data_IF_570800976102
#
_entry.id   IF_570800976102
#
_cell.length_a   1.000
_cell.length_b   1.000
_cell.length_c   1.000
_cell.angle_alpha   90.00
_cell.angle_beta   90.00
_cell.angle_gamma   90.00
#
_symmetry.space_group_name_H-M   'P 1'
#
loop_
_entity.id
_entity.type
_entity.pdbx_description
1 polymer ?
#
# COMPACT_ATOMS: atom_id res chain seq x y z
N UNK A 1 1.80 23.94 0.55
CA UNK A 1 1.02 22.60 0.59
C UNK A 1 1.10 21.49 -0.42
N UNK A 2 0.91 22.42 -2.02
CA UNK A 2 1.02 21.49 -2.85
C UNK A 2 2.12 20.43 -3.33
N UNK A 3 3.66 20.96 -3.02
CA UNK A 3 4.57 20.33 -3.50
C UNK A 3 4.83 19.36 -2.85
N UNK A 4 3.92 18.84 -1.83
CA UNK A 4 4.11 17.35 -1.44
C UNK A 4 3.61 16.36 -2.05
N UNK A 5 2.47 16.85 -2.53
CA UNK A 5 1.49 15.61 -3.51
C UNK A 5 2.50 15.07 -4.81
N UNK A 6 3.24 15.81 -5.46
CA UNK A 6 4.13 15.83 -6.23
C UNK A 6 5.39 14.39 -6.24
N UNK A 7 5.29 14.77 -4.99
CA UNK A 7 7.10 14.09 -4.92
C UNK A 7 6.48 12.53 -4.12
N UNK A 8 5.18 12.36 -3.25
CA UNK A 8 4.80 11.03 -3.21
C UNK A 8 4.23 10.12 -4.30
N UNK A 9 3.96 10.91 -5.03
CA UNK A 9 3.04 10.33 -6.71
C UNK A 9 4.08 9.71 -7.42
N UNK A 10 5.18 10.96 -7.15
CA UNK A 10 6.55 10.91 -7.97
C UNK A 10 7.36 9.29 -7.32
N UNK A 11 7.55 8.98 -5.91
CA UNK A 11 8.00 8.13 -5.28
C UNK A 11 7.49 7.07 -5.45
N UNK A 12 6.29 6.85 -5.51
CA UNK A 12 5.10 5.39 -5.54
C UNK A 12 5.12 4.78 -6.75
N UNK A 13 5.51 6.23 -7.99
CA UNK A 13 5.59 5.58 -9.05
C UNK A 13 6.48 5.12 -9.64
N UNK A 14 7.83 5.61 -8.80
CA UNK A 14 9.68 5.37 -8.87
C UNK A 14 9.49 3.49 -8.45
N UNK A 15 9.06 3.21 -7.84
CA UNK A 15 8.94 1.70 -7.04
C UNK A 15 8.35 1.27 -7.60
N UNK A 16 6.84 1.22 -8.87
CA UNK A 16 6.23 0.65 -10.05
C UNK A 16 7.29 0.13 -10.95
N UNK A 17 7.79 1.56 -11.12
CA UNK A 17 8.89 1.21 -12.36
C UNK A 17 10.00 0.89 -12.35
N UNK A 18 11.06 0.71 -10.55
CA UNK A 18 11.59 -0.50 -10.38
C UNK A 18 11.43 -1.91 -10.45
N UNK A 19 9.95 -1.68 -9.79
CA UNK A 19 9.17 -3.28 -10.14
C UNK A 19 9.45 -3.99 -11.52
N UNK A 20 8.29 -3.04 -12.66
CA UNK A 20 8.26 -3.10 -13.61
C UNK A 20 9.77 -3.26 -14.72
N UNK A 21 10.88 -2.58 -14.31
CA UNK A 21 12.19 -2.68 -15.12
C UNK A 21 12.75 -4.07 -14.05
N UNK A 22 12.89 -4.15 -13.31
CA UNK A 22 13.57 -5.65 -12.62
C UNK A 22 12.63 -6.93 -13.53
N UNK A 23 10.84 -7.09 -14.03
CA UNK A 23 10.00 -8.00 -14.83
C UNK A 23 10.82 -7.86 -16.38
N UNK A 24 11.23 -6.57 -16.55
CA UNK A 24 11.81 -6.72 -17.74
C UNK A 24 12.93 -6.83 -18.39
N UNK A 25 14.14 -6.34 -17.51
CA UNK A 25 15.58 -7.34 -17.32
C UNK A 25 15.16 -8.76 -17.30
N UNK A 26 14.32 -9.71 -16.11
CA UNK A 26 14.37 -11.06 -16.03
C UNK A 26 14.09 -11.31 -17.72
N UNK A 27 12.99 -10.53 -18.46
CA UNK A 27 12.75 -11.34 -19.70
C UNK A 27 13.80 -10.82 -20.64
N UNK A 28 14.82 -10.00 -20.75
CA UNK A 28 15.71 -9.92 -21.82
C UNK A 28 16.86 -11.16 -21.20
N UNK A 29 17.05 -11.22 -19.72
CA UNK A 29 17.75 -12.72 -19.82
C UNK A 29 17.17 -14.13 -20.33
N UNK A 30 16.29 -14.02 -20.22
CA UNK A 30 15.20 -15.06 -20.37
C UNK A 30 15.52 -15.63 -22.03
N UNK A 31 15.20 -14.36 -22.98
CA UNK A 31 15.51 -14.00 -24.59
C UNK A 31 17.00 -14.53 -24.60
N UNK A 32 17.70 -14.08 -23.79
CA UNK A 32 19.29 -14.29 -23.82
C UNK A 32 19.90 -15.91 -23.84
N UNK A 33 19.41 -16.31 -22.88
CA UNK A 33 19.30 -17.43 -22.45
C UNK A 33 19.16 -18.84 -23.62
N UNK A 34 17.67 -18.85 -23.85
CA UNK A 34 16.95 -18.92 -25.13
C UNK A 34 17.92 -18.37 -26.53
N UNK A 35 18.43 -17.98 -27.03
CA UNK A 35 18.74 -17.00 -27.89
C UNK A 35 20.51 -18.22 -28.11
N UNK A 36 21.18 -18.14 -26.74
CA UNK A 36 22.17 -19.45 -26.46
C UNK A 36 22.14 -20.10 -26.93
N UNK A 37 21.48 -21.47 -26.21
CA UNK A 37 20.90 -22.02 -26.56
C UNK A 37 20.40 -22.96 -28.00
N UNK A 38 19.59 -21.87 -28.74
CA UNK A 38 19.08 -22.13 -30.39
C UNK A 38 20.68 -21.90 -31.10
N UNK A 39 21.49 -21.28 -30.54
CA UNK A 39 22.94 -20.58 -31.44
C UNK A 39 23.97 -22.30 -31.32
N UNK A 40 23.85 -22.74 -29.82
CA UNK A 40 24.29 -24.03 -29.68
C UNK A 40 23.69 -25.41 -30.00
N UNK A 41 22.36 -25.27 -30.46
CA UNK A 41 21.86 -26.81 -31.16
C UNK A 41 21.86 -26.64 -32.44
N UNK A 42 21.97 -25.37 -32.77
CA UNK A 42 22.48 -24.67 -34.48
C UNK A 42 24.21 -25.23 -34.90
N UNK A 43 25.05 -25.23 -33.95
CA UNK A 43 26.32 -25.21 -33.99
C UNK A 43 26.97 -26.56 -34.32
N UNK A 44 25.57 -27.48 -33.23
CA UNK A 44 25.92 -28.73 -33.02
C UNK A 44 25.18 -29.95 -34.30
N UNK A 45 24.42 -29.24 -34.72
CA UNK A 45 23.49 -29.92 -35.77
C UNK A 45 24.15 -30.24 -37.20
N UNK A 46 25.20 -31.23 -37.14
CA UNK A 46 26.02 -31.73 -38.25
C UNK A 46 26.75 -32.64 -37.68
N UNK A 47 27.09 -33.04 -36.97
CA UNK A 47 28.06 -33.75 -36.28
C UNK A 47 26.78 -35.32 -35.43
N UNK A 48 27.62 -36.02 -36.16
CA UNK A 48 26.73 -37.67 -35.81
C UNK A 48 27.38 -38.05 -34.56
N UNK A 49 27.82 -37.14 -33.80
CA UNK A 49 28.43 -37.89 -32.32
C UNK A 49 27.28 -37.77 -31.07
N UNK A 50 27.47 -39.06 -30.47
CA UNK A 50 26.66 -39.61 -29.12
C UNK A 50 27.06 -38.30 -28.12
N UNK A 51 27.92 -37.01 -28.10
CA UNK A 51 27.63 -35.91 -27.65
C UNK A 51 26.47 -35.31 -27.80
N UNK A 52 26.03 -35.29 -28.97
CA UNK A 52 25.36 -34.26 -29.70
C UNK A 52 24.22 -34.71 -28.97
N UNK A 53 23.25 -36.03 -28.78
CA UNK A 53 22.19 -36.32 -28.08
C UNK A 53 22.48 -35.91 -26.74
N UNK A 54 22.91 -35.82 -25.90
CA UNK A 54 22.95 -35.65 -24.68
C UNK A 54 22.85 -34.30 -24.55
N UNK A 55 23.70 -33.03 -25.69
CA UNK A 55 23.37 -31.85 -25.07
C UNK A 55 22.50 -31.33 -25.72
N UNK A 56 21.69 -31.72 -26.60
CA UNK A 56 20.40 -31.65 -27.02
C UNK A 56 19.30 -31.68 -25.67
N UNK A 57 19.53 -32.75 -24.91
CA UNK A 57 18.52 -32.86 -24.19
C UNK A 57 18.78 -32.23 -22.96
N UNK A 58 20.02 -31.44 -22.13
CA UNK A 58 20.35 -30.97 -21.63
C UNK A 58 20.26 -30.24 -21.63
N UNK A 59 20.11 -29.01 -23.06
CA UNK A 59 19.71 -27.49 -23.39
C UNK A 59 17.87 -27.63 -23.37
N UNK A 60 17.66 -28.04 -23.21
CA UNK A 60 15.75 -28.68 -23.87
C UNK A 60 15.47 -28.67 -22.08
N UNK A 61 16.00 -29.24 -21.36
CA UNK A 61 15.53 -29.17 -19.68
C UNK A 61 15.94 -28.27 -19.27
N UNK A 62 17.35 -27.17 -19.38
CA UNK A 62 18.09 -26.28 -19.05
C UNK A 62 16.55 -25.30 -19.05
N UNK A 63 16.21 -25.21 -20.45
CA UNK A 63 15.47 -24.12 -21.38
C UNK A 63 13.94 -24.16 -20.56
N UNK A 64 13.37 -25.70 -20.61
CA UNK A 64 12.06 -25.85 -19.73
C UNK A 64 12.45 -25.45 -18.18
N UNK A 65 13.16 -25.40 -17.40
CA UNK A 65 13.72 -25.44 -16.15
C UNK A 65 13.52 -23.28 -15.97
N UNK A 66 13.93 -22.65 -17.00
CA UNK A 66 13.92 -21.46 -17.06
C UNK A 66 12.72 -20.89 -17.24
N UNK A 67 12.01 -21.18 -18.29
CA UNK A 67 10.52 -20.74 -18.52
C UNK A 67 9.61 -21.14 -17.41
N UNK A 68 9.71 -22.15 -16.68
CA UNK A 68 8.84 -22.29 -15.15
C UNK A 68 9.34 -21.56 -14.02
N UNK A 69 10.52 -21.08 -14.25
CA UNK A 69 11.24 -20.04 -12.40
C UNK A 69 10.77 -18.81 -13.58
N UNK A 70 10.79 -18.04 -14.83
CA UNK A 70 10.12 -17.16 -15.41
C UNK A 70 8.34 -16.83 -15.06
N UNK A 71 7.68 -18.12 -15.09
CA UNK A 71 6.42 -17.46 -14.77
C UNK A 71 6.03 -18.17 -13.31
N UNK A 72 6.70 -18.51 -12.57
CA UNK A 72 6.31 -18.26 -11.39
C UNK A 72 7.03 -16.81 -10.87
N UNK A 73 7.76 -16.19 -11.58
CA UNK A 73 8.55 -14.94 -11.03
C UNK A 73 7.08 -13.70 -11.31
N UNK A 74 6.81 -14.36 -12.67
CA UNK A 74 5.99 -13.23 -12.86
C UNK A 74 4.64 -13.19 -12.33
N UNK A 75 4.09 -14.54 -11.75
CA UNK A 75 2.95 -14.32 -10.98
C UNK A 75 3.43 -13.76 -9.46
N UNK A 76 4.47 -14.35 -8.74
CA UNK A 76 5.06 -13.30 -7.96
C UNK A 76 5.16 -11.83 -7.75
N UNK A 77 5.46 -11.66 -8.95
CA UNK A 77 5.42 -9.63 -9.18
C UNK A 77 3.99 -9.44 -9.31
N UNK A 78 3.07 -10.29 -9.74
CA UNK A 78 1.59 -9.58 -9.90
C UNK A 78 1.13 -10.02 -8.61
N UNK A 79 0.99 -11.19 -7.77
CA UNK A 79 0.62 -11.32 -6.78
C UNK A 79 1.38 -10.08 -5.37
N UNK A 80 2.20 -9.77 -5.44
CA UNK A 80 3.30 -8.75 -4.95
C UNK A 80 2.72 -7.05 -5.51
N UNK A 81 2.24 -7.45 -6.51
CA UNK A 81 1.43 -5.53 -7.03
C UNK A 81 0.02 -5.58 -6.28
N UNK A 82 -0.64 -7.09 -5.63
CA UNK A 82 -2.01 -6.69 -5.73
C UNK A 82 -2.06 -6.99 -3.93
N UNK A 83 -1.34 -7.52 -3.60
CA UNK A 83 -1.24 -7.69 -2.43
C UNK A 83 -1.12 -7.52 -1.06
N UNK A 84 -0.05 -6.26 -1.75
CA UNK A 84 0.81 -5.32 -1.01
C UNK A 84 0.86 -3.76 -1.39
N UNK A 85 1.50 -3.71 -2.97
CA UNK A 85 1.62 -1.89 -3.11
C UNK A 85 0.10 -1.20 -3.46
N UNK A 86 -0.94 -2.29 -3.80
CA UNK A 86 -2.03 -1.84 -4.05
C UNK A 86 -2.73 -1.16 -2.30
N UNK A 87 -2.67 -2.35 -1.67
CA UNK A 87 -3.48 -1.66 -0.23
C UNK A 87 -2.46 -0.57 0.36
N UNK A 88 -0.87 -0.53 0.19
CA UNK A 88 -0.17 0.77 0.78
C UNK A 88 -0.53 1.85 0.22
N UNK A 89 -1.01 2.14 -0.97
CA UNK A 89 -1.40 2.91 -1.96
C UNK A 89 -2.38 3.85 -1.10
N UNK A 90 -3.14 3.02 -1.21
CA UNK A 90 -4.70 3.35 -0.94
C UNK A 90 -4.70 3.41 0.49
N UNK A 91 -3.77 3.30 1.50
CA UNK A 91 -3.59 4.05 3.07
C UNK A 91 -3.08 4.73 2.96
N UNK A 92 -1.85 5.22 2.23
CA UNK A 92 -1.43 6.63 2.12
C UNK A 92 -2.01 7.95 1.48
N UNK A 93 -2.91 7.57 0.70
CA UNK A 93 -4.21 8.67 -0.35
C UNK A 93 -4.49 8.51 0.97
N UNK A 94 -5.27 7.83 1.73
CA UNK A 94 -6.29 7.99 2.79
C UNK A 94 -5.30 8.70 4.20
N UNK A 95 -4.26 8.65 4.75
CA UNK A 95 -3.54 9.33 5.23
C UNK A 95 -3.43 10.84 4.59
N UNK A 96 -2.74 11.13 3.36
CA UNK A 96 -3.24 12.10 3.00
C UNK A 96 -4.21 13.21 3.17
N UNK A 97 -5.57 12.64 3.04
CA UNK A 97 -7.14 12.89 2.93
C UNK A 97 -7.20 13.54 4.50
N UNK A 98 -7.10 12.40 5.57
CA UNK A 98 -6.57 12.67 7.20
C UNK A 98 -5.83 13.86 7.79
N UNK A 99 -4.53 14.04 6.44
CA UNK A 99 -3.77 15.33 6.72
C UNK A 99 -4.33 16.32 6.65
N UNK A 100 -5.16 16.52 5.47
CA UNK A 100 -5.63 17.57 5.13
C UNK A 100 -7.19 17.71 5.80
N UNK A 101 -7.66 17.06 6.72
CA UNK A 101 -8.44 17.11 7.75
C UNK A 101 -9.76 16.60 7.16
N UNK A 102 -9.74 15.44 5.92
CA UNK A 102 -10.84 15.06 5.47
C UNK A 102 -11.10 13.82 5.87
N UNK A 103 -11.77 13.57 7.13
CA UNK A 103 -12.08 12.65 8.42
C UNK A 103 -13.28 11.55 7.89
N UNK A 104 -14.20 12.11 6.60
CA UNK A 104 -15.71 11.71 6.65
C UNK A 104 -15.10 10.58 4.77
N UNK A 105 -14.17 10.78 4.22
CA UNK A 105 -14.01 10.06 2.94
C UNK A 105 -14.01 7.96 3.56
N UNK A 106 -14.18 7.59 3.05
CA UNK A 106 -14.75 5.80 3.10
C UNK A 106 -13.57 5.44 2.39
N UNK A 107 -13.07 4.33 3.37
CA UNK A 107 -11.90 3.88 3.67
C UNK A 107 -12.18 2.15 3.02
N UNK A 108 -11.72 2.49 1.60
CA UNK A 108 -11.59 1.02 1.19
C UNK A 108 -10.69 -0.01 1.05
N UNK A 109 -9.76 -0.07 2.20
CA UNK A 109 -9.18 -1.35 2.77
C UNK A 109 -9.42 -2.63 3.49
N UNK A 110 -9.44 -3.87 2.97
CA UNK A 110 -9.44 -4.96 4.07
C UNK A 110 -9.17 -5.42 4.99
N UNK A 111 -9.66 -4.96 6.30
CA UNK A 111 -8.86 -4.85 7.45
C UNK A 111 -9.34 -6.58 7.94
N UNK A 112 -7.42 -7.06 8.05
CA UNK A 112 -7.33 -8.59 8.34
C UNK A 112 -6.25 -8.27 9.53
N UNK A 113 -5.73 -9.63 9.42
CA UNK A 113 -4.80 -10.01 10.39
C UNK A 113 -3.53 -10.05 9.86
N UNK A 114 -3.29 -10.06 8.60
CA UNK A 114 -2.13 -9.14 7.67
C UNK A 114 -1.70 -7.78 8.50
N UNK A 115 -0.12 -7.75 8.80
CA UNK A 115 0.12 -6.18 8.75
C UNK A 115 -0.25 -4.79 8.31
N UNK A 116 -0.68 -5.08 7.27
CA UNK A 116 -1.31 -4.12 6.07
C UNK A 116 -3.19 -4.01 6.73
N UNK A 117 -2.95 -4.92 6.85
CA UNK A 117 -4.48 -4.88 7.20
C UNK A 117 -4.74 -4.31 8.92
N UNK A 118 -3.94 -4.69 9.88
CA UNK A 118 -3.80 -4.19 10.91
C UNK A 118 -3.74 -2.71 10.74
N UNK A 119 -2.42 -2.73 10.39
CA UNK A 119 -2.40 -0.53 9.39
C UNK A 119 -3.76 -0.12 8.96
N UNK A 120 -4.12 -0.40 8.55
CA UNK A 120 -5.66 0.02 7.93
C UNK A 120 -6.22 0.32 8.79
N UNK A 121 -6.74 -0.90 9.55
CA UNK A 121 -7.52 -0.82 10.91
C UNK A 121 -7.15 0.26 11.82
N UNK A 122 -6.06 0.29 11.87
CA UNK A 122 -5.74 1.53 13.17
C UNK A 122 -5.60 2.73 12.71
N UNK A 123 -5.33 2.79 11.46
CA UNK A 123 -6.06 4.35 10.98
C UNK A 123 -7.21 4.65 10.67
N UNK A 124 -8.10 3.31 10.30
CA UNK A 124 -9.82 3.81 10.36
C UNK A 124 -10.49 4.00 11.84
N UNK A 125 -9.35 3.65 13.11
CA UNK A 125 -9.94 3.29 14.24
C UNK A 125 -9.27 4.98 14.78
N UNK A 126 -8.34 5.70 14.64
CA UNK A 126 -7.70 6.56 14.51
C UNK A 126 -8.52 7.91 14.42
N UNK A 127 -9.22 7.98 13.04
CA UNK A 127 -9.99 8.64 11.68
C UNK A 127 -11.69 8.77 12.47
N UNK A 128 -12.25 7.54 13.12
CA UNK A 128 -13.00 7.82 13.18
C UNK A 128 -13.14 8.28 14.62
N UNK A 129 -11.91 8.28 15.56
CA UNK A 129 -12.07 8.82 16.50
C UNK A 129 -12.14 10.39 16.93
N UNK A 130 -11.41 10.85 16.10
CA UNK A 130 -11.16 11.63 15.79
C UNK A 130 -12.46 12.89 15.18
N UNK A 131 -13.17 11.81 14.43
CA UNK A 131 -14.61 12.65 13.71
C UNK A 131 -15.24 12.89 14.52
N UNK A 132 -15.51 11.75 15.37
CA UNK A 132 -15.87 11.91 16.49
C UNK A 132 -15.88 13.28 17.49
N UNK A 133 -14.99 12.74 17.56
CA UNK A 133 -14.42 14.33 18.91
C UNK A 133 -14.97 15.82 17.88
N UNK A 134 -14.43 15.75 16.82
CA UNK A 134 -14.68 17.19 15.93
C UNK A 134 -15.99 17.64 15.76
N UNK A 135 -17.11 16.03 16.10
CA UNK A 135 -18.47 16.41 15.87
C UNK A 135 -18.83 16.66 17.29
N UNK A 136 -18.43 16.62 18.02
CA UNK A 136 -19.16 16.56 19.73
C UNK A 136 -18.30 17.79 19.81
N UNK A 137 -17.47 18.62 19.47
CA UNK A 137 -16.53 19.68 19.68
C UNK A 137 -17.64 20.73 18.76
N UNK A 138 -17.68 20.44 17.66
CA UNK A 138 -18.43 21.69 16.96
C UNK A 138 -20.37 21.55 17.21
N UNK A 139 -20.81 20.20 18.32
CA UNK A 139 -21.60 20.35 19.05
C UNK A 139 -21.90 21.41 20.12
N UNK A 140 -20.86 21.12 20.77
CA UNK A 140 -21.08 21.86 22.27
C UNK A 140 -20.80 23.28 21.74
N UNK A 141 -19.73 23.67 20.79
CA UNK A 141 -19.50 25.34 20.34
C UNK A 141 -20.64 25.95 19.79
N UNK A 142 -22.11 24.82 19.10
CA UNK A 142 -22.88 25.24 18.65
C UNK A 142 -23.85 25.88 19.41
N UNK A 143 -24.04 24.74 20.61
CA UNK A 143 -24.56 25.13 21.95
C UNK A 143 -24.43 26.26 23.02
N UNK A 144 -23.58 26.64 22.86
CA UNK A 144 -22.70 27.61 23.67
C UNK A 144 -23.26 28.91 22.90
N UNK A 145 -22.77 29.12 21.36
CA UNK A 145 -23.43 30.13 20.67
C UNK A 145 -24.62 30.42 20.54
N UNK A 146 -25.86 29.23 20.64
CA UNK A 146 -27.43 29.85 21.11
C UNK A 146 -27.22 30.21 22.74
N UNK A 147 -26.71 30.16 23.30
CA UNK A 147 -26.55 30.45 24.65
C UNK A 147 -27.07 29.59 25.97
N UNK A 148 -26.95 28.28 25.23
CA UNK A 148 -27.41 27.15 25.79
C UNK A 148 -25.99 25.94 26.87
N UNK A 149 -25.72 26.22 27.87
CA UNK A 149 -24.96 26.75 28.58
C UNK A 149 -25.42 24.99 29.47
N UNK A 150 -26.38 24.45 29.79
CA UNK A 150 -27.34 23.59 30.31
C UNK A 150 -26.42 21.94 29.62
N UNK A 151 -25.42 21.52 29.40
CA UNK A 151 -25.17 20.29 28.28
C UNK A 151 -24.05 19.88 29.59
N UNK A 152 -23.52 18.23 28.95
CA UNK A 152 -22.59 17.37 29.64
C UNK A 152 -21.62 16.96 28.53
N UNK A 153 -20.57 16.51 28.84
CA UNK A 153 -19.59 16.60 27.82
C UNK A 153 -19.54 15.08 27.87
N UNK A 154 -20.12 13.89 27.26
CA UNK A 154 -19.91 12.38 27.47
C UNK A 154 -18.69 12.03 26.73
N UNK A 155 -18.36 12.59 25.64
CA UNK A 155 -16.90 11.95 24.97
C UNK A 155 -16.12 11.67 25.65
N UNK A 156 -15.65 10.46 25.80
CA UNK A 156 -14.02 10.08 26.46
C UNK A 156 -13.51 10.46 25.71
N UNK A 157 -12.60 11.97 25.77
CA UNK A 157 -11.13 12.45 25.23
C UNK A 157 -10.20 11.42 25.91
N UNK A 158 -9.54 10.98 25.42
CA UNK A 158 -8.09 9.93 25.51
C UNK A 158 -6.70 10.82 25.01
N UNK A 159 -5.68 10.17 26.36
CA UNK A 159 -4.28 10.55 26.10
C UNK A 159 -4.75 12.30 25.67
N UNK A 160 -3.61 12.45 24.90
CA UNK A 160 -3.21 14.27 25.43
C UNK A 160 -4.87 14.97 25.10
N UNK A 161 -5.69 14.42 24.30
CA UNK A 161 -7.10 15.21 24.31
C UNK A 161 -7.99 15.48 25.67
N UNK A 162 -7.63 14.72 26.28
CA UNK A 162 -7.70 14.92 27.46
C UNK A 162 -8.40 16.49 28.13
N UNK A 163 -6.99 16.89 28.55
CA UNK A 163 -7.52 18.46 29.18
C UNK A 163 -8.61 19.31 28.18
N UNK A 164 -8.83 19.17 26.33
CA UNK A 164 -10.16 19.41 26.07
C UNK A 164 -11.37 19.57 26.63
N UNK A 165 -11.43 18.27 26.89
CA UNK A 165 -12.66 18.13 28.41
C UNK A 165 -12.70 19.17 29.32
N UNK A 166 -11.49 18.95 30.13
CA UNK A 166 -11.43 19.74 31.51
C UNK A 166 -11.69 21.51 31.43
N UNK A 167 -10.69 21.66 29.81
CA UNK A 167 -11.10 23.22 29.37
C UNK A 167 -12.60 23.54 29.13
N UNK A 168 -13.60 22.58 28.64
CA UNK A 168 -15.02 22.90 28.43
C UNK A 168 -15.60 23.00 29.95
N UNK A 169 -15.11 21.80 30.32
CA UNK A 169 -15.75 21.58 31.91
C UNK A 169 -15.67 23.30 32.90
N UNK A 170 -14.37 23.68 32.57
CA UNK A 170 -14.03 25.36 33.14
C UNK A 170 -15.04 26.36 32.61
N UNK A 171 -15.35 26.48 31.65
CA UNK A 171 -16.00 26.98 30.57
C UNK A 171 -17.01 27.42 31.15
N UNK A 172 -17.85 26.32 31.09
CA UNK A 172 -19.14 25.67 31.63
C UNK A 172 -19.72 26.61 33.06
N UNK A 173 -18.42 25.94 34.18
CA UNK A 173 -18.49 26.91 35.20
C UNK A 173 -18.52 28.31 35.46
N UNK A 174 -17.37 28.98 34.38
CA UNK A 174 -17.58 29.95 34.48
C UNK A 174 -18.47 31.05 34.13
N UNK A 175 -19.17 30.35 33.15
CA UNK A 175 -20.75 31.33 32.74
C UNK A 175 -21.77 30.92 33.20
N UNK A 176 -21.82 29.88 33.75
CA UNK A 176 -23.23 29.74 34.61
C UNK A 176 -22.77 30.45 36.41
#
# INVERSE_FOLDING_TARGET
MKKNKGWLKKKAQSQVVVITFLCVVCCIMMLATIAVCTVNILTLAGRDDPVYHSSIMLSLITEGISLIVTAAFILLCIYVKKAIVKPIRKISNELNNFSEGILSAEFDVKINDSDIGKLAGSLNTAKWYLKKMVDELTYLLTQMSYGNISFTINYDYKGEFTPIKSAFEQILVNLN
#
